data_IF_212299695083
#
_entry.id   IF_212299695083
#
_cell.length_a   1.000
_cell.length_b   1.000
_cell.length_c   1.000
_cell.angle_alpha   90.00
_cell.angle_beta   90.00
_cell.angle_gamma   90.00
#
_symmetry.space_group_name_H-M   'P 1'
#
loop_
_entity.id
_entity.type
_entity.pdbx_description
1 polymer ?
#
# COMPACT_ATOMS: atom_id res chain seq x y z
N UNK A 1 24.46 9.95 19.42
CA UNK A 1 25.69 9.94 19.23
C UNK A 1 25.76 8.49 17.95
N UNK A 2 26.28 8.94 17.10
CA UNK A 2 26.45 8.17 15.68
C UNK A 2 27.20 7.08 15.64
N UNK A 3 27.00 5.75 15.94
CA UNK A 3 28.62 5.05 16.14
C UNK A 3 28.99 4.36 14.26
N UNK A 4 30.26 4.87 14.13
CA UNK A 4 30.47 4.53 13.26
C UNK A 4 31.94 3.88 12.88
N UNK A 5 32.07 2.82 11.87
CA UNK A 5 33.17 2.58 11.54
C UNK A 5 33.67 2.49 10.44
N UNK A 6 34.98 3.15 10.55
CA UNK A 6 35.78 3.80 9.44
C UNK A 6 36.62 3.28 9.20
N UNK A 7 37.32 3.09 7.56
CA UNK A 7 38.59 2.90 7.40
C UNK A 7 39.12 3.87 6.51
N UNK A 8 40.33 4.69 6.56
CA UNK A 8 41.24 5.55 6.04
C UNK A 8 41.76 5.09 4.81
N UNK A 9 41.81 5.27 3.24
CA UNK A 9 42.75 4.81 2.82
C UNK A 9 43.42 6.47 2.05
N UNK A 10 44.31 6.76 2.13
CA UNK A 10 44.79 7.57 1.38
C UNK A 10 45.84 7.44 0.05
N UNK A 11 45.52 8.61 -0.94
CA UNK A 11 45.44 8.43 -2.34
C UNK A 11 46.89 9.47 -2.65
N UNK A 12 47.58 8.96 -3.49
CA UNK A 12 48.54 9.88 -4.13
C UNK A 12 47.83 10.77 -5.01
N UNK A 13 47.15 10.61 -5.90
CA UNK A 13 45.73 11.40 -6.63
C UNK A 13 46.78 11.89 -8.20
N UNK A 14 46.05 12.19 -9.07
CA UNK A 14 46.62 12.62 -10.17
C UNK A 14 47.41 13.64 -10.34
N UNK A 15 48.26 13.57 -11.66
CA UNK A 15 49.40 14.15 -11.61
C UNK A 15 48.84 15.68 -11.82
N UNK A 16 49.47 17.13 -11.25
CA UNK A 16 48.98 18.32 -11.40
C UNK A 16 50.13 19.06 -12.39
N UNK A 17 49.74 19.82 -13.23
CA UNK A 17 50.37 20.29 -14.14
C UNK A 17 51.70 21.54 -13.40
N UNK A 18 52.53 21.29 -13.47
CA UNK A 18 53.34 22.25 -12.46
C UNK A 18 53.95 21.95 -10.90
N UNK A 19 53.55 20.40 -10.87
CA UNK A 19 53.85 19.82 -9.50
C UNK A 19 55.15 19.55 -9.93
N UNK A 20 56.03 19.64 -8.52
CA UNK A 20 57.39 19.05 -9.06
C UNK A 20 57.74 17.57 -8.15
N UNK A 21 58.68 17.13 -8.71
CA UNK A 21 58.83 15.51 -7.99
C UNK A 21 58.63 14.32 -9.31
N UNK A 22 57.89 14.63 -10.24
CA UNK A 22 57.70 13.56 -11.37
C UNK A 22 58.60 13.39 -12.45
N UNK A 23 59.63 14.57 -12.20
CA UNK A 23 60.81 14.52 -13.25
C UNK A 23 61.86 14.45 -12.33
N UNK A 24 63.43 14.65 -12.41
CA UNK A 24 64.92 14.03 -12.38
C UNK A 24 65.75 14.57 -13.35
N UNK A 25 67.16 14.99 -13.18
CA UNK A 25 67.81 15.40 -13.91
C UNK A 25 67.99 14.22 -15.45
N UNK A 26 68.22 12.97 -15.58
CA UNK A 26 67.80 11.85 -16.03
C UNK A 26 66.66 11.55 -16.70
N UNK A 27 65.74 12.22 -16.13
CA UNK A 27 63.85 11.89 -17.05
C UNK A 27 62.70 11.40 -16.02
N UNK A 28 62.06 10.84 -15.82
CA UNK A 28 60.73 10.63 -15.18
C UNK A 28 61.29 10.01 -14.13
N UNK A 29 60.91 10.45 -12.69
CA UNK A 29 61.63 9.33 -12.04
C UNK A 29 60.85 8.00 -11.74
N UNK A 30 61.63 7.33 -11.43
CA UNK A 30 60.82 5.45 -11.42
C UNK A 30 60.66 5.19 -10.24
N UNK A 31 59.94 4.38 -10.15
CA UNK A 31 59.65 3.53 -8.81
C UNK A 31 59.20 2.24 -9.17
N UNK A 32 59.38 1.43 -8.01
CA UNK A 32 58.66 -0.07 -7.92
C UNK A 32 57.86 0.38 -6.94
N UNK A 33 56.67 -0.82 -8.00
CA UNK A 33 55.19 -0.84 -7.20
C UNK A 33 54.67 -2.16 -6.86
N UNK A 34 53.92 -2.50 -6.10
CA UNK A 34 53.31 -3.52 -5.70
C UNK A 34 52.39 -4.22 -7.21
N UNK A 35 52.24 -3.79 -8.17
CA UNK A 35 51.71 -3.91 -8.91
C UNK A 35 52.54 -4.26 -10.65
N UNK A 36 53.89 -3.78 -10.45
CA UNK A 36 54.08 -4.44 -11.74
C UNK A 36 55.43 -5.06 -10.94
N UNK A 37 56.20 -5.92 -11.95
CA UNK A 37 57.73 -6.25 -11.43
C UNK A 37 59.23 -5.49 -11.91
N UNK A 38 58.60 -5.13 -13.03
CA UNK A 38 59.76 -3.82 -13.13
C UNK A 38 59.29 -2.00 -13.00
N UNK A 39 60.45 -1.71 -12.55
CA UNK A 39 59.96 0.01 -12.58
C UNK A 39 59.39 0.59 -13.67
N UNK A 40 58.60 1.12 -13.10
CA UNK A 40 57.81 2.48 -13.53
C UNK A 40 57.55 3.46 -13.60
N UNK A 41 57.55 4.34 -14.33
CA UNK A 41 57.21 6.28 -13.98
C UNK A 41 56.07 6.56 -12.83
N UNK A 42 57.01 7.71 -11.81
CA UNK A 42 56.27 7.73 -10.89
C UNK A 42 54.74 8.20 -11.15
N UNK A 43 54.41 9.25 -12.38
CA UNK A 43 53.21 9.66 -12.59
C UNK A 43 52.65 8.16 -12.72
N UNK A 44 52.64 7.30 -13.74
CA UNK A 44 51.79 6.26 -14.40
C UNK A 44 51.58 5.41 -13.10
N UNK A 45 52.42 4.93 -11.95
CA UNK A 45 52.18 4.89 -10.94
C UNK A 45 51.08 5.21 -9.87
N UNK A 46 51.35 7.05 -9.50
CA UNK A 46 50.48 7.21 -8.79
C UNK A 46 49.00 7.32 -9.43
N UNK A 47 48.69 7.67 -11.03
CA UNK A 47 47.44 7.37 -11.51
C UNK A 47 46.95 6.01 -11.31
N UNK A 48 47.86 4.61 -11.57
CA UNK A 48 46.93 3.29 -11.34
C UNK A 48 46.85 3.55 -10.42
N UNK A 49 47.74 3.43 -9.17
CA UNK A 49 47.03 3.42 -7.39
C UNK A 49 45.84 4.06 -7.50
N UNK A 50 45.72 5.77 -8.25
CA UNK A 50 44.67 6.39 -7.56
C UNK A 50 43.10 5.55 -8.16
N UNK A 51 43.33 4.95 -9.21
CA UNK A 51 41.86 4.21 -10.25
C UNK A 51 42.21 2.97 -9.01
N UNK A 52 42.76 1.97 -8.85
CA UNK A 52 42.83 0.88 -8.17
C UNK A 52 41.88 1.64 -6.80
N UNK A 53 42.63 2.23 -6.15
CA UNK A 53 42.01 2.92 -4.55
C UNK A 53 40.48 3.88 -5.02
N UNK A 54 39.89 4.22 -5.79
CA UNK A 54 38.76 4.46 -6.68
C UNK A 54 37.92 3.61 -7.11
N UNK A 55 38.39 2.41 -7.48
CA UNK A 55 37.67 1.39 -8.18
C UNK A 55 37.47 0.39 -6.90
N UNK A 56 38.36 0.01 -6.04
CA UNK A 56 38.36 -1.64 -5.52
C UNK A 56 38.29 -1.24 -3.69
N UNK A 57 38.53 -0.48 -3.74
CA UNK A 57 39.31 0.01 -2.09
C UNK A 57 38.13 0.97 -1.14
N UNK A 58 37.51 1.95 -2.25
CA UNK A 58 36.94 3.01 -1.31
C UNK A 58 35.23 2.79 -1.41
N UNK A 59 34.48 3.30 -0.47
CA UNK A 59 32.78 3.27 -0.82
C UNK A 59 32.45 4.62 -0.17
N UNK A 60 33.35 5.99 -0.05
CA UNK A 60 33.15 6.94 -0.39
C UNK A 60 34.62 7.91 -0.90
N UNK A 61 34.05 8.98 -1.98
CA UNK A 61 35.86 9.83 -2.01
C UNK A 61 35.51 10.83 -1.14
N UNK A 62 36.49 11.13 -0.87
CA UNK A 62 36.91 12.63 -0.32
C UNK A 62 37.59 13.31 -1.06
N UNK A 63 37.38 14.11 -2.10
CA UNK A 63 38.10 14.67 -3.12
C UNK A 63 38.51 16.30 -2.68
N UNK A 64 39.81 16.32 -2.51
CA UNK A 64 40.57 17.49 -2.33
C UNK A 64 40.90 18.11 -3.22
N UNK A 65 40.41 19.98 -3.04
CA UNK A 65 41.36 20.29 -4.52
C UNK A 65 41.18 21.89 -3.62
N UNK A 66 41.90 22.81 -4.50
CA UNK A 66 42.53 24.09 -3.97
C UNK A 66 41.51 25.21 -5.01
N UNK A 67 41.78 26.36 -4.22
CA UNK A 67 41.01 27.62 -4.90
C UNK A 67 42.16 28.45 -5.64
N UNK A 68 43.47 27.73 -5.10
CA UNK A 68 44.82 27.92 -5.94
C UNK A 68 45.31 29.11 -4.79
N UNK A 69 45.14 29.21 -3.59
CA UNK A 69 45.91 29.74 -2.26
C UNK A 69 46.66 28.77 -1.61
N UNK A 70 47.02 27.37 -1.71
CA UNK A 70 47.52 26.91 -0.79
C UNK A 70 49.07 26.71 -1.27
N UNK A 71 49.15 26.56 -2.64
CA UNK A 71 50.55 26.51 -3.51
C UNK A 71 51.00 27.45 -3.95
N UNK A 72 52.02 27.36 -4.85
CA UNK A 72 52.69 28.85 -6.21
C UNK A 72 51.92 28.18 -7.54
N UNK A 73 51.05 27.05 -7.07
CA UNK A 73 50.13 26.88 -8.44
C UNK A 73 49.03 27.19 -8.57
N UNK A 74 48.63 27.80 -9.96
CA UNK A 74 47.19 28.71 -10.44
C UNK A 74 46.45 27.25 -10.32
N UNK A 75 45.31 28.13 -9.19
CA UNK A 75 43.91 26.95 -9.78
C UNK A 75 43.45 26.06 -11.29
N UNK A 76 43.84 27.00 -12.29
CA UNK A 76 43.93 26.17 -13.32
C UNK A 76 44.50 24.85 -13.74
N UNK A 77 45.90 24.84 -12.77
CA UNK A 77 46.43 23.69 -12.92
C UNK A 77 45.91 22.30 -12.21
N UNK A 78 45.24 22.75 -11.22
CA UNK A 78 44.04 21.73 -10.69
C UNK A 78 43.10 21.42 -11.13
N UNK A 79 42.56 22.11 -12.09
CA UNK A 79 40.89 21.62 -12.80
C UNK A 79 41.47 20.28 -13.46
N UNK A 80 41.81 20.28 -14.16
CA UNK A 80 42.07 18.80 -15.29
C UNK A 80 42.16 17.56 -14.37
N UNK A 81 42.56 17.47 -13.04
CA UNK A 81 43.44 16.15 -12.04
C UNK A 81 41.96 16.12 -11.44
N UNK A 82 41.28 17.41 -10.91
CA UNK A 82 40.11 17.30 -10.50
C UNK A 82 38.80 16.72 -10.70
N UNK A 83 38.68 17.00 -12.61
CA UNK A 83 37.46 16.86 -13.14
C UNK A 83 38.08 15.23 -13.42
N UNK A 84 39.37 14.95 -13.48
CA UNK A 84 39.05 13.25 -13.59
C UNK A 84 38.75 12.39 -12.49
N UNK A 85 39.39 12.42 -10.90
CA UNK A 85 39.02 12.10 -9.99
C UNK A 85 37.13 12.24 -10.03
N UNK A 86 36.68 13.12 -10.32
CA UNK A 86 35.01 13.51 -9.71
C UNK A 86 34.31 12.81 -11.13
N UNK A 87 35.05 12.59 -12.40
CA UNK A 87 34.25 11.72 -13.39
C UNK A 87 34.60 10.49 -13.03
N UNK A 88 35.56 10.07 -12.52
CA UNK A 88 35.64 8.48 -11.84
C UNK A 88 34.67 7.87 -11.48
N UNK A 89 34.30 8.64 -10.20
CA UNK A 89 33.64 8.40 -8.97
C UNK A 89 32.18 8.67 -9.53
N UNK A 90 32.06 9.13 -10.48
CA UNK A 90 30.21 9.60 -10.79
C UNK A 90 30.13 8.38 -11.65
N UNK A 91 31.35 8.05 -12.97
CA UNK A 91 31.06 6.56 -13.72
C UNK A 91 30.80 5.32 -13.17
N UNK A 92 31.60 5.19 -11.46
CA UNK A 92 31.22 4.08 -10.44
C UNK A 92 30.19 4.08 -9.69
N UNK A 93 29.30 5.57 -9.69
CA UNK A 93 28.57 5.55 -8.81
C UNK A 93 28.74 5.78 -7.49
N UNK A 94 30.02 5.94 -6.77
CA UNK A 94 30.59 6.09 -5.63
C UNK A 94 29.87 7.51 -5.12
N UNK A 95 29.62 7.63 -4.08
CA UNK A 95 29.17 8.83 -3.36
C UNK A 95 30.75 9.41 -3.00
N UNK A 96 30.52 10.89 -3.14
CA UNK A 96 31.36 11.61 -3.28
C UNK A 96 31.08 13.44 -2.02
N UNK A 97 32.79 13.74 -1.51
CA UNK A 97 32.27 14.94 -0.85
C UNK A 97 33.51 15.77 -1.51
N UNK A 98 33.29 17.10 -2.26
CA UNK A 98 34.49 18.27 -2.43
C UNK A 98 35.13 18.89 -1.26
N UNK A 99 36.15 18.70 -0.98
CA UNK A 99 36.55 19.57 -0.05
C UNK A 99 37.93 20.71 -0.62
N UNK A 100 37.03 21.99 -0.79
CA UNK A 100 37.42 22.97 -1.07
C UNK A 100 38.93 23.91 -0.59
N UNK A 101 40.21 23.50 -0.40
CA UNK A 101 41.12 23.79 0.37
C UNK A 101 41.52 25.07 -0.07
N UNK A 102 41.15 25.67 1.24
CA UNK A 102 41.89 27.57 1.05
C UNK A 102 42.21 28.32 1.98
N UNK A 103 43.29 29.37 2.29
CA UNK A 103 44.06 30.08 3.14
C UNK A 103 42.85 30.72 3.69
N UNK A 104 41.39 31.18 3.16
CA UNK A 104 40.32 32.36 3.80
C UNK A 104 39.16 31.28 2.40
N UNK A 105 38.63 30.49 3.71
CA UNK A 105 37.55 29.76 3.00
C UNK A 105 35.74 30.95 3.23
N UNK A 106 35.74 31.47 3.55
CA UNK A 106 34.49 32.63 3.55
C UNK A 106 34.76 33.47 2.74
N UNK A 107 35.75 33.95 1.79
CA UNK A 107 36.25 34.76 0.84
C UNK A 107 34.84 35.16 -0.13
N UNK A 108 34.69 36.08 -0.46
CA UNK A 108 33.51 36.12 -1.64
C UNK A 108 34.20 35.14 -2.91
N UNK A 109 35.29 35.08 -3.43
CA UNK A 109 35.70 33.98 -4.62
C UNK A 109 36.22 32.76 -4.37
N UNK A 110 35.97 32.11 -2.86
CA UNK A 110 36.20 31.15 -2.83
C UNK A 110 34.86 30.33 -2.83
N UNK A 111 33.97 31.31 -1.89
CA UNK A 111 32.29 31.32 -1.75
C UNK A 111 31.41 30.67 -3.30
N UNK A 112 31.80 31.58 -4.26
CA UNK A 112 31.91 31.78 -5.67
C UNK A 112 32.26 30.38 -6.25
N UNK A 113 33.15 30.37 -6.11
CA UNK A 113 34.02 28.71 -7.07
C UNK A 113 33.43 27.46 -6.00
N UNK A 114 32.79 27.67 -4.70
CA UNK A 114 32.19 27.17 -4.04
C UNK A 114 30.62 26.80 -4.70
N UNK A 115 30.00 27.58 -5.32
CA UNK A 115 28.68 27.74 -5.86
C UNK A 115 28.97 26.78 -7.33
N UNK A 116 29.82 27.51 -7.59
CA UNK A 116 29.91 26.91 -9.20
C UNK A 116 30.51 25.22 -9.47
N UNK A 117 31.62 24.95 -8.29
CA UNK A 117 31.86 23.29 -8.33
C UNK A 117 30.62 22.63 -7.78
N UNK A 118 29.54 22.94 -6.78
CA UNK A 118 28.55 22.64 -6.77
C UNK A 118 27.43 22.42 -7.76
N UNK A 119 27.16 23.23 -8.57
CA UNK A 119 26.50 23.33 -9.53
C UNK A 119 27.15 21.92 -11.14
N UNK A 120 28.05 22.06 -10.91
CA UNK A 120 29.11 21.55 -12.07
C UNK A 120 29.52 20.02 -11.98
N UNK A 121 29.58 19.95 -10.59
CA UNK A 121 29.85 18.49 -9.88
C UNK A 121 28.53 17.86 -9.50
N UNK A 122 27.45 18.58 -9.24
CA UNK A 122 26.10 18.14 -8.59
C UNK A 122 26.33 17.78 -7.39
N UNK A 123 27.60 17.75 -6.81
CA UNK A 123 27.82 17.16 -5.20
C UNK A 123 28.06 18.44 -4.27
N UNK A 124 28.01 17.92 -2.90
CA UNK A 124 28.57 18.85 -2.19
C UNK A 124 29.80 19.17 -2.05
N UNK A 125 29.89 20.69 -1.71
CA UNK A 125 31.46 21.43 -1.80
C UNK A 125 31.56 22.29 -0.13
N UNK A 126 32.72 21.50 0.83
CA UNK A 126 33.01 22.31 1.58
C UNK A 126 34.02 23.06 1.91
N UNK A 127 33.91 24.65 1.84
CA UNK A 127 35.38 25.24 1.99
C UNK A 127 36.10 25.10 3.35
N UNK A 128 37.02 25.14 3.17
CA UNK A 128 38.24 24.33 4.22
C UNK A 128 39.27 25.12 4.27
N UNK A 129 39.67 25.09 5.79
CA UNK A 129 41.06 25.67 5.72
C UNK A 129 42.13 24.49 6.59
N UNK A 130 42.32 23.48 5.75
CA UNK A 130 42.92 22.28 6.25
C UNK A 130 44.51 22.45 6.89
N UNK A 131 45.29 23.57 7.19
CA UNK A 131 45.91 24.20 8.20
C UNK A 131 45.16 24.62 9.32
N UNK A 132 43.88 25.11 9.77
CA UNK A 132 43.44 25.19 10.60
C UNK A 132 42.42 24.75 11.34
N UNK A 133 42.27 23.30 10.92
CA UNK A 133 40.99 22.62 10.65
C UNK A 133 40.83 22.31 12.17
N UNK A 134 39.43 21.99 13.05
CA UNK A 134 39.40 22.14 14.30
C UNK A 134 38.56 20.91 14.21
N UNK A 135 38.10 19.97 15.77
CA UNK A 135 37.16 19.62 16.13
C UNK A 135 35.97 19.75 15.75
N UNK A 136 35.29 20.96 15.58
CA UNK A 136 33.86 21.18 15.00
C UNK A 136 33.97 21.22 13.63
N UNK A 137 34.84 21.12 12.58
CA UNK A 137 34.99 21.14 11.41
C UNK A 137 34.78 19.92 10.68
N UNK A 138 35.80 18.98 11.70
CA UNK A 138 35.88 17.58 11.48
C UNK A 138 34.43 16.88 11.29
N UNK A 139 33.91 17.22 12.44
CA UNK A 139 32.61 16.59 12.93
C UNK A 139 31.37 17.20 11.50
N UNK A 140 31.87 18.58 10.96
CA UNK A 140 31.02 18.65 9.79
C UNK A 140 30.86 17.93 8.53
N UNK A 141 32.08 18.27 8.11
CA UNK A 141 33.02 17.58 7.17
C UNK A 141 32.12 15.41 7.08
N UNK A 142 32.62 15.22 8.31
CA UNK A 142 31.74 14.00 8.80
C UNK A 142 30.34 13.94 8.81
N UNK A 143 29.39 14.61 9.27
CA UNK A 143 28.35 15.13 8.90
C UNK A 143 27.86 15.15 7.67
N UNK A 144 28.16 16.18 6.44
CA UNK A 144 28.04 16.40 5.08
C UNK A 144 28.59 14.77 4.04
N UNK A 145 29.80 14.10 4.19
CA UNK A 145 30.07 12.87 4.32
C UNK A 145 28.98 11.92 4.06
N UNK A 146 28.48 11.73 5.67
CA UNK A 146 26.97 10.92 5.65
C UNK A 146 25.69 11.37 5.10
N UNK A 147 25.33 12.82 4.42
CA UNK A 147 24.19 12.90 4.01
C UNK A 147 24.59 12.53 2.45
N UNK A 148 25.67 12.23 2.00
CA UNK A 148 25.96 11.88 0.34
C UNK A 148 25.81 10.95 0.52
N UNK A 149 25.63 9.66 1.06
CA UNK A 149 25.06 7.83 1.36
C UNK A 149 24.11 8.23 0.31
N UNK A 150 23.98 7.10 -0.42
CA UNK A 150 22.78 6.38 -1.02
C UNK A 150 22.03 6.17 -0.17
N UNK A 151 20.21 5.86 -0.49
CA UNK A 151 19.73 5.99 -0.09
C UNK A 151 19.29 4.19 0.03
N UNK A 152 19.52 3.61 0.60
CA UNK A 152 19.20 2.33 0.48
C UNK A 152 17.18 1.85 0.37
N UNK A 153 17.07 1.90 1.42
CA UNK A 153 15.66 2.13 1.32
C UNK A 153 14.75 3.69 2.21
N UNK A 154 13.35 3.88 1.76
CA UNK A 154 12.92 4.58 2.45
C UNK A 154 12.06 3.97 2.66
N UNK A 155 11.02 4.18 3.85
CA UNK A 155 9.96 3.55 4.08
C UNK A 155 9.12 4.54 4.81
N UNK A 156 8.16 4.54 3.77
CA UNK A 156 6.93 5.85 4.28
C UNK A 156 5.64 5.01 5.06
N UNK A 157 5.03 5.15 6.04
CA UNK A 157 4.14 4.54 7.12
C UNK A 157 3.09 5.44 6.56
N UNK A 158 1.81 4.88 5.66
CA UNK A 158 0.59 5.76 6.29
C UNK A 158 -0.04 5.32 7.03
N UNK A 159 -1.31 6.39 7.50
CA UNK A 159 -2.08 5.93 8.56
C UNK A 159 -2.71 4.30 8.25
N UNK A 160 -2.65 3.35 9.71
CA UNK A 160 -2.85 2.31 9.33
C UNK A 160 -4.19 1.98 8.89
N UNK A 161 -5.74 2.68 9.18
CA UNK A 161 -7.12 2.77 8.64
C UNK A 161 -6.77 2.65 7.30
N UNK A 162 -5.96 3.40 6.37
CA UNK A 162 -6.08 3.75 5.19
C UNK A 162 -5.51 2.34 4.56
N UNK A 163 -4.53 1.57 5.14
CA UNK A 163 -4.28 -0.15 4.84
C UNK A 163 -5.55 -1.13 4.61
N UNK A 164 -6.28 -1.02 5.22
CA UNK A 164 -7.67 -1.79 5.57
C UNK A 164 -8.57 -1.48 4.02
N UNK A 165 -8.49 -0.17 3.83
CA UNK A 165 -9.05 -0.13 2.01
C UNK A 165 -8.74 -0.46 1.11
N UNK A 166 -9.45 -1.07 0.34
CA UNK A 166 -9.27 -1.77 -0.96
C UNK A 166 -8.04 -0.83 -1.55
N UNK A 167 -7.05 -1.69 -2.54
CA UNK A 167 -6.10 -1.29 -3.21
C UNK A 167 -6.79 -0.29 -4.47
N UNK A 168 -7.93 -0.25 -4.70
CA UNK A 168 -8.60 0.46 -6.21
C UNK A 168 -9.02 1.85 -5.16
N UNK A 169 -9.23 1.53 -3.95
CA UNK A 169 -9.81 2.63 -3.33
C UNK A 169 -9.43 3.84 -3.52
N UNK A 170 -10.06 5.65 -3.76
CA UNK A 170 -9.36 6.74 -4.38
C UNK A 170 -8.12 6.68 -3.15
N UNK A 171 -8.67 7.18 -2.12
CA UNK A 171 -7.40 7.64 -1.03
C UNK A 171 -5.96 6.97 -1.15
N UNK A 172 -6.67 5.75 -1.10
CA UNK A 172 -5.21 4.84 -0.92
C UNK A 172 -4.28 5.06 -2.08
N UNK A 173 -4.97 4.94 -3.10
CA UNK A 173 -3.97 5.26 -4.53
C UNK A 173 -3.34 6.36 -4.65
N UNK A 174 -4.11 7.84 -3.88
CA UNK A 174 -3.82 9.05 -3.96
C UNK A 174 -2.71 9.08 -3.50
N UNK A 175 -2.75 8.66 -2.11
CA UNK A 175 -1.25 8.59 -0.89
C UNK A 175 -0.45 7.41 -1.99
N UNK A 176 -0.61 6.69 -2.16
CA UNK A 176 0.46 5.74 -3.06
C UNK A 176 1.08 6.58 -4.04
N UNK A 177 0.34 7.26 -5.02
CA UNK A 177 0.94 7.66 -6.22
C UNK A 177 1.56 9.18 -5.53
N UNK A 178 1.36 9.88 -4.28
CA UNK A 178 2.63 11.02 -3.58
C UNK A 178 3.59 10.42 -3.36
N UNK A 179 3.51 9.23 -2.74
CA UNK A 179 4.74 8.37 -2.16
C UNK A 179 5.63 7.67 -3.39
N UNK A 180 5.12 7.77 -4.27
CA UNK A 180 5.70 7.07 -5.30
C UNK A 180 6.40 8.37 -6.22
N UNK A 181 5.87 9.19 -6.26
CA UNK A 181 6.19 10.41 -6.93
C UNK A 181 7.54 10.68 -6.07
N UNK A 182 7.73 11.33 -5.18
CA UNK A 182 8.10 11.58 -3.62
C UNK A 182 9.67 11.02 -4.14
N UNK A 183 9.59 9.58 -3.80
CA UNK A 183 10.57 8.45 -3.73
C UNK A 183 11.54 8.31 -4.67
N UNK A 184 10.86 8.42 -6.30
CA UNK A 184 11.72 8.01 -7.18
C UNK A 184 12.70 9.39 -7.57
N UNK A 185 12.60 11.11 -6.92
CA UNK A 185 13.36 11.77 -6.62
C UNK A 185 14.64 11.52 -5.87
N UNK A 186 14.22 10.50 -4.82
CA UNK A 186 15.40 10.88 -3.56
C UNK A 186 16.41 9.90 -4.18
N UNK A 187 17.86 10.53 -4.13
CA UNK A 187 18.60 9.48 -4.50
C UNK A 187 20.12 9.22 -2.97
N UNK A 188 19.97 10.38 -2.42
CA UNK A 188 21.00 10.70 -1.29
C UNK A 188 20.02 11.08 0.01
N UNK A 189 20.70 10.84 1.48
CA UNK A 189 19.57 10.77 2.41
C UNK A 189 19.52 12.29 2.19
N UNK A 190 20.39 13.22 1.81
CA UNK A 190 20.28 14.73 1.94
C UNK A 190 18.97 14.85 1.00
N UNK A 191 18.04 14.37 0.15
CA UNK A 191 16.99 14.81 -0.55
C UNK A 191 16.07 14.08 -0.16
N UNK A 192 15.99 13.41 1.30
CA UNK A 192 14.58 13.08 2.18
C UNK A 192 14.07 14.22 2.25
N UNK A 193 14.36 15.40 2.83
CA UNK A 193 13.67 16.49 2.73
C UNK A 193 12.77 17.18 1.85
N UNK A 194 13.00 16.84 0.38
CA UNK A 194 12.18 17.23 -0.68
C UNK A 194 11.18 16.30 -0.29
N UNK A 195 11.38 14.59 0.00
CA UNK A 195 10.74 13.85 -0.05
C UNK A 195 9.38 14.31 0.84
N UNK A 196 9.81 14.87 2.01
CA UNK A 196 8.53 15.17 3.25
C UNK A 196 7.91 16.89 2.74
N UNK A 197 8.83 17.38 1.91
CA UNK A 197 7.76 18.51 1.36
C UNK A 197 7.06 18.03 0.39
N UNK A 198 7.54 17.19 -1.02
CA UNK A 198 6.83 16.84 -1.63
C UNK A 198 5.55 16.05 -1.35
N UNK A 199 5.51 15.16 -0.48
CA UNK A 199 4.55 14.65 0.58
C UNK A 199 3.57 15.94 1.40
N UNK A 200 3.88 16.40 2.26
CA UNK A 200 2.79 17.61 2.59
C UNK A 200 2.11 18.23 1.89
N UNK A 201 2.78 18.64 0.46
CA UNK A 201 1.53 19.22 -0.62
C UNK A 201 0.52 18.12 -0.97
N UNK A 202 0.40 17.52 -0.31
CA UNK A 202 -0.68 16.45 -0.78
C UNK A 202 -1.72 17.15 0.47
N UNK A 203 -3.17 17.24 -0.26
CA UNK A 203 -4.20 17.50 0.16
C UNK A 203 -4.70 16.59 1.16
N UNK A 204 -4.42 15.03 0.80
CA UNK A 204 -4.42 14.07 2.02
C UNK A 204 -3.89 13.74 2.90
N UNK A 205 -2.62 14.66 3.11
CA UNK A 205 -1.75 14.58 3.99
C UNK A 205 -2.35 16.09 5.36
N UNK A 206 -1.65 15.75 6.60
CA UNK A 206 -1.90 16.70 7.32
C UNK A 206 -0.76 16.88 8.36
N UNK A 207 0.28 15.91 8.31
CA UNK A 207 1.35 15.73 8.74
C UNK A 207 2.56 15.16 7.86
N UNK A 208 3.80 15.45 8.06
CA UNK A 208 4.90 14.18 7.38
C UNK A 208 5.93 14.54 8.61
N UNK A 209 6.03 13.42 9.60
CA UNK A 209 7.63 13.28 10.46
C UNK A 209 8.77 12.59 9.84
N UNK A 210 9.43 12.74 10.07
CA UNK A 210 10.85 12.20 9.98
C UNK A 210 11.05 11.35 10.91
N UNK A 211 10.71 9.95 11.44
CA UNK A 211 10.95 9.03 12.69
C UNK A 211 12.17 9.36 13.25
N UNK A 212 12.94 8.56 11.87
CA UNK A 212 14.33 8.27 12.31
C UNK A 212 15.27 8.30 10.96
N UNK A 213 16.49 8.31 10.46
CA UNK A 213 17.08 8.58 9.88
C UNK A 213 18.47 7.77 10.10
N UNK A 214 19.12 6.55 9.40
CA UNK A 214 20.16 5.91 10.50
C UNK A 214 21.19 6.36 8.74
N UNK A 215 21.92 7.33 8.81
CA UNK A 215 22.99 7.38 8.32
C UNK A 215 24.35 6.23 7.24
N UNK A 216 24.19 5.46 8.55
CA UNK A 216 25.24 4.52 8.05
C UNK A 216 24.30 3.29 7.69
N UNK A 217 23.14 3.03 7.19
CA UNK A 217 22.41 1.85 6.84
C UNK A 217 22.03 2.60 5.85
N UNK A 218 21.62 3.87 5.32
CA UNK A 218 21.02 4.40 4.33
C UNK A 218 19.50 4.49 4.40
N UNK A 219 18.83 3.88 5.90
CA UNK A 219 17.48 3.41 6.03
C UNK A 219 16.99 5.22 6.42
N UNK A 220 15.99 5.34 5.84
CA UNK A 220 15.05 6.36 6.76
C UNK A 220 13.45 5.99 6.95
N UNK A 221 12.88 6.58 7.87
CA UNK A 221 11.72 6.24 8.30
C UNK A 221 10.48 7.66 7.93
N UNK A 222 9.48 7.89 7.53
CA UNK A 222 8.60 8.71 7.70
C UNK A 222 7.32 8.41 8.03
N UNK A 223 6.76 8.90 8.73
CA UNK A 223 5.48 8.85 9.12
C UNK A 223 4.70 9.92 8.47
N UNK A 224 3.67 9.67 7.57
CA UNK A 224 1.93 9.93 7.32
C UNK A 224 0.87 10.30 7.84
N UNK A 225 0.30 11.22 8.58
CA UNK A 225 -0.62 11.36 8.96
C UNK A 225 -1.82 11.92 8.01
N UNK A 226 -3.43 11.58 8.15
CA UNK A 226 -4.12 12.16 7.06
C UNK A 226 -4.95 12.71 7.96
N UNK A 227 -5.84 13.99 7.88
CA UNK A 227 -6.93 14.50 8.20
C UNK A 227 -7.92 13.87 8.72
N UNK A 228 -8.03 14.44 10.14
CA UNK A 228 -8.91 13.58 10.55
C UNK A 228 -10.48 13.92 10.15
N UNK A 229 -10.74 14.49 9.72
CA UNK A 229 -12.16 14.70 8.46
C UNK A 229 -12.25 13.43 7.67
N UNK A 230 -11.35 13.32 6.37
CA UNK A 230 -11.23 11.62 6.46
C UNK A 230 -11.70 10.82 6.47
N UNK A 231 -11.20 10.08 7.59
CA UNK A 231 -11.11 9.26 8.44
C UNK A 231 -12.80 9.10 8.38
N UNK A 232 -13.55 10.07 8.87
CA UNK A 232 -14.90 10.41 9.16
C UNK A 232 -15.62 9.88 7.57
N UNK A 233 -15.29 10.56 6.84
CA UNK A 233 -15.74 10.88 5.50
C UNK A 233 -15.87 9.31 4.44
N UNK A 234 -14.51 8.46 5.22
CA UNK A 234 -14.29 6.75 4.51
C UNK A 234 -15.12 6.19 5.03
N UNK A 235 -15.21 6.36 6.90
CA UNK A 235 -16.34 5.62 8.15
C UNK A 235 -17.35 5.11 7.12
N UNK A 236 -18.03 7.03 6.61
CA UNK A 236 -19.60 6.98 6.45
C UNK A 236 -19.53 6.34 4.66
N UNK A 237 -18.55 6.33 4.38
CA UNK A 237 -18.67 6.03 2.97
C UNK A 237 -18.75 4.09 2.78
N UNK A 238 -17.71 3.67 3.36
CA UNK A 238 -17.75 2.30 4.22
C UNK A 238 -19.33 1.58 4.38
N UNK A 239 -19.61 2.82 5.64
CA UNK A 239 -20.94 2.43 5.64
C UNK A 239 -21.95 2.54 4.94
N UNK A 240 -22.25 3.44 3.99
CA UNK A 240 -22.66 3.69 3.31
C UNK A 240 -24.18 4.60 4.38
N UNK A 241 -23.56 4.93 5.25
CA UNK A 241 -24.71 5.83 6.06
C UNK A 241 -23.92 7.16 6.95
N UNK A 242 -24.44 8.21 6.96
CA UNK A 242 -23.57 9.22 7.63
C UNK A 242 -23.11 9.23 8.91
N UNK A 243 -22.22 8.70 8.65
CA UNK A 243 -21.57 9.26 10.70
C UNK A 243 -21.12 10.17 11.32
N UNK A 244 -21.76 10.74 11.75
CA UNK A 244 -21.36 12.34 13.04
C UNK A 244 -20.98 11.48 13.94
N UNK A 245 -19.73 11.89 14.09
CA UNK A 245 -18.98 11.69 15.43
C UNK A 245 -19.12 10.15 16.27
N UNK A 246 -18.29 9.88 17.37
CA UNK A 246 -18.39 8.86 18.15
C UNK A 246 -19.36 8.32 18.69
N UNK A 247 -20.43 9.08 19.18
CA UNK A 247 -21.79 8.80 19.36
C UNK A 247 -22.65 7.74 18.62
N UNK A 248 -22.56 8.53 17.44
CA UNK A 248 -23.43 7.51 16.40
C UNK A 248 -22.57 6.32 15.87
N UNK A 249 -21.08 6.24 15.88
CA UNK A 249 -20.11 5.80 15.35
C UNK A 249 -20.68 4.13 16.47
N UNK A 250 -20.94 4.61 17.70
CA UNK A 250 -20.86 3.51 18.64
C UNK A 250 -22.29 3.11 19.07
N UNK A 251 -23.19 3.70 18.49
CA UNK A 251 -24.99 2.90 18.06
C UNK A 251 -24.78 2.24 17.01
N UNK A 252 -24.08 2.92 15.80
CA UNK A 252 -23.88 2.18 14.73
C UNK A 252 -23.59 0.82 14.68
N UNK A 253 -22.66 0.30 15.53
CA UNK A 253 -21.73 -0.40 16.12
C UNK A 253 -22.73 -1.77 16.97
N UNK A 254 -23.19 -0.88 17.72
CA UNK A 254 -24.08 -1.56 18.41
C UNK A 254 -25.09 -2.68 17.78
N UNK A 255 -25.84 -1.96 16.77
CA UNK A 255 -27.29 -2.09 15.89
C UNK A 255 -26.09 -3.19 14.98
N UNK A 256 -24.96 -2.95 14.08
CA UNK A 256 -24.77 -4.03 13.59
C UNK A 256 -24.15 -5.18 13.99
N UNK A 257 -23.51 -5.16 15.38
CA UNK A 257 -23.33 -6.12 16.45
C UNK A 257 -24.62 -7.12 16.51
N UNK A 258 -25.33 -6.50 16.81
CA UNK A 258 -26.97 -7.42 17.14
C UNK A 258 -27.62 -7.98 15.62
N UNK A 259 -27.04 -6.95 14.81
CA UNK A 259 -27.91 -7.67 13.36
C UNK A 259 -26.64 -9.12 13.14
N UNK A 260 -25.63 -8.59 12.93
CA UNK A 260 -24.81 -9.67 12.74
C UNK A 260 -25.21 -10.79 13.61
N UNK A 261 -25.32 -10.83 14.57
CA UNK A 261 -25.28 -11.95 15.38
C UNK A 261 -26.79 -12.87 15.26
N UNK A 262 -27.95 -11.86 14.68
CA UNK A 262 -28.81 -12.44 14.17
C UNK A 262 -29.17 -13.30 13.00
N UNK A 263 -27.91 -12.57 12.06
CA UNK A 263 -27.42 -12.99 10.75
C UNK A 263 -27.08 -14.35 10.55
N UNK A 264 -25.79 -14.33 11.74
CA UNK A 264 -25.32 -15.22 11.78
C UNK A 264 -25.76 -16.66 12.11
N UNK A 265 -26.73 -16.77 12.70
CA UNK A 265 -27.78 -17.93 13.24
C UNK A 265 -28.26 -18.19 11.88
N UNK A 266 -28.64 -17.52 10.67
CA UNK A 266 -29.37 -18.42 9.62
C UNK A 266 -28.80 -17.92 8.61
N UNK A 267 -27.63 -17.64 8.49
CA UNK A 267 -26.59 -17.10 7.09
C UNK A 267 -26.31 -18.95 6.27
N UNK A 268 -26.28 -20.04 6.95
CA UNK A 268 -26.22 -21.49 6.64
C UNK A 268 -27.58 -21.54 5.90
N UNK A 269 -28.80 -21.52 6.54
CA UNK A 269 -29.77 -22.02 6.13
C UNK A 269 -30.81 -20.95 4.93
N UNK A 270 -29.83 -19.93 4.90
CA UNK A 270 -30.23 -18.65 4.13
C UNK A 270 -29.71 -19.44 2.45
N UNK A 271 -28.34 -19.74 2.82
CA UNK A 271 -27.40 -20.12 1.87
C UNK A 271 -27.64 -21.59 1.27
N UNK A 272 -28.09 -22.75 1.81
CA UNK A 272 -28.37 -23.68 1.53
C UNK A 272 -29.75 -23.89 1.32
N UNK A 273 -31.50 -22.54 1.35
CA UNK A 273 -32.50 -22.94 0.64
C UNK A 273 -32.25 -22.22 -0.78
N UNK A 274 -30.83 -21.32 -0.61
CA UNK A 274 -31.13 -20.71 -1.87
C UNK A 274 -30.23 -21.90 -3.21
N UNK A 275 -29.63 -22.49 -2.67
CA UNK A 275 -28.76 -23.52 -3.28
C UNK A 275 -29.44 -24.66 -4.08
N UNK A 276 -29.93 -25.26 -2.91
CA UNK A 276 -30.73 -26.66 -2.84
C UNK A 276 -32.13 -26.29 -2.70
N UNK A 277 -32.74 -25.52 -2.36
CA UNK A 277 -34.05 -25.46 -1.97
C UNK A 277 -34.98 -25.35 -0.33
N UNK A 278 -33.83 -25.95 0.04
CA UNK A 278 -34.53 -26.20 1.61
C UNK A 278 -32.98 -25.59 2.06
N UNK A 279 -33.42 -24.98 3.67
CA UNK A 279 -32.25 -25.03 4.22
C UNK A 279 -33.11 -24.88 5.57
N UNK A 280 -31.93 -25.42 7.07
CA UNK A 280 -32.20 -25.56 8.56
C UNK A 280 -31.34 -24.47 9.37
N UNK A 281 -32.10 -23.58 10.06
CA UNK A 281 -31.35 -23.51 11.29
C UNK A 281 -31.39 -23.92 12.50
N UNK A 282 -30.35 -24.88 12.74
CA UNK A 282 -29.95 -25.83 13.75
C UNK A 282 -30.35 -24.67 15.05
N UNK A 283 -31.08 -25.66 15.98
CA UNK A 283 -31.08 -24.63 17.39
C UNK A 283 -29.95 -24.73 18.17
N UNK A 284 -29.90 -23.28 18.81
CA UNK A 284 -28.55 -23.07 19.56
C UNK A 284 -28.81 -23.69 20.88
N UNK A 285 -27.66 -23.73 21.40
CA UNK A 285 -27.68 -24.61 22.85
C UNK A 285 -28.50 -23.38 23.70
N UNK A 286 -28.78 -21.90 23.69
CA UNK A 286 -29.41 -20.99 24.29
C UNK A 286 -30.88 -20.95 24.12
N UNK A 287 -31.05 -21.70 23.24
CA UNK A 287 -32.40 -22.35 22.77
C UNK A 287 -33.17 -23.56 22.94
N UNK A 288 -32.39 -24.91 23.74
CA UNK A 288 -32.38 -25.83 24.44
C UNK A 288 -33.79 -25.80 25.56
N UNK A 289 -34.42 -26.14 26.12
CA UNK A 289 -35.50 -26.10 27.29
C UNK A 289 -34.80 -27.60 27.38
N UNK A 290 -34.26 -27.94 28.81
CA UNK A 290 -34.20 -28.87 29.43
C UNK A 290 -35.52 -29.32 30.25
N UNK A 291 -36.69 -30.11 30.07
CA UNK A 291 -37.63 -30.78 31.06
C UNK A 291 -36.70 -31.77 32.29
N UNK A 292 -37.12 -31.88 33.22
CA UNK A 292 -37.17 -32.06 34.62
C UNK A 292 -36.48 -34.17 33.93
N UNK A 293 -35.42 -34.29 34.81
CA UNK A 293 -35.24 -35.88 34.15
C UNK A 293 -36.81 -36.56 35.10
N UNK A 294 -37.38 -37.95 34.61
CA UNK A 294 -37.97 -38.43 35.26
C UNK A 294 -37.42 -40.33 35.28
N UNK A 295 -37.28 -40.88 36.15
CA UNK A 295 -36.91 -42.38 36.44
C UNK A 295 -38.35 -43.03 35.78
N UNK A 296 -37.17 -44.27 34.59
CA UNK A 296 -38.19 -44.87 33.90
C UNK A 296 -37.88 -46.07 35.11
N UNK A 297 -38.62 -47.19 34.79
CA UNK A 297 -38.30 -48.60 35.03
C UNK A 297 -39.30 -49.27 34.03
N UNK A 298 -38.02 -50.39 33.60
CA UNK A 298 -38.57 -51.21 32.60
C UNK A 298 -37.93 -52.78 33.32
N UNK A 299 -39.29 -53.72 33.43
CA UNK A 299 -38.79 -54.89 34.16
C UNK A 299 -38.05 -54.60 35.71
N UNK A 300 -36.89 -55.13 35.17
CA UNK A 300 -35.84 -55.33 36.97
C UNK A 300 -34.60 -54.13 36.78
N UNK A 301 -35.04 -53.26 35.15
CA UNK A 301 -34.11 -52.14 35.52
C UNK A 301 -34.57 -50.64 35.40
N UNK A 302 -33.20 -49.57 36.14
CA UNK A 302 -34.38 -48.66 36.53
C UNK A 302 -33.13 -47.40 35.07
N UNK A 303 -33.74 -46.68 34.75
CA UNK A 303 -33.13 -45.62 33.99
C UNK A 303 -33.93 -44.44 34.08
N UNK A 304 -32.92 -43.05 33.78
CA UNK A 304 -33.31 -41.60 33.60
C UNK A 304 -33.98 -41.18 32.09
N UNK A 305 -35.25 -40.70 31.80
CA UNK A 305 -35.46 -40.02 30.35
C UNK A 305 -35.25 -38.75 30.85
N UNK A 306 -34.45 -38.08 29.98
CA UNK A 306 -34.37 -36.67 29.94
C UNK A 306 -34.87 -36.35 28.58
N UNK A 307 -34.99 -35.25 28.83
CA UNK A 307 -36.10 -34.32 27.36
C UNK A 307 -35.70 -33.34 27.35
N UNK A 308 -35.08 -32.61 25.89
CA UNK A 308 -35.19 -31.60 25.60
C UNK A 308 -35.82 -31.01 24.39
N UNK A 309 -35.97 -29.91 24.48
CA UNK A 309 -37.11 -29.44 23.77
C UNK A 309 -36.11 -28.26 22.82
N UNK A 310 -36.34 -27.76 21.42
CA UNK A 310 -35.68 -26.42 20.70
C UNK A 310 -36.33 -25.97 19.60
N UNK A 311 -36.48 -24.81 19.42
CA UNK A 311 -37.36 -24.61 18.35
C UNK A 311 -36.13 -24.85 16.86
N UNK A 312 -36.46 -25.59 15.83
CA UNK A 312 -36.18 -25.93 14.42
C UNK A 312 -36.84 -25.11 13.34
N UNK A 313 -36.00 -23.90 12.95
CA UNK A 313 -36.82 -23.13 11.66
C UNK A 313 -36.23 -23.31 10.19
N UNK A 314 -37.41 -24.06 9.32
CA UNK A 314 -37.08 -24.10 8.44
C UNK A 314 -37.38 -22.96 7.50
N UNK A 315 -36.50 -23.04 6.01
CA UNK A 315 -36.23 -21.91 5.05
C UNK A 315 -36.71 -23.04 3.96
N UNK A 316 -37.72 -22.64 3.29
CA UNK A 316 -38.09 -23.52 1.51
C UNK A 316 -38.24 -22.41 0.81
N UNK A 317 -37.31 -22.32 -0.05
CA UNK A 317 -37.53 -21.69 -1.80
C UNK A 317 -38.71 -22.32 -2.21
N UNK A 318 -39.45 -21.34 -2.78
CA UNK A 318 -40.55 -22.15 -3.57
C UNK A 318 -40.59 -20.85 -4.92
N UNK A 319 -40.39 -21.50 -5.67
CA UNK A 319 -40.48 -20.64 -7.62
C UNK A 319 -41.86 -19.97 -7.82
N UNK A 320 -42.26 -18.77 -7.98
CA UNK A 320 -43.55 -18.70 -7.94
C UNK A 320 -43.83 -18.04 -9.67
N UNK A 321 -44.49 -19.13 -10.82
CA UNK A 321 -44.92 -18.93 -12.02
C UNK A 321 -46.11 -17.42 -12.05
N UNK A 322 -45.91 -16.60 -12.67
CA UNK A 322 -47.01 -15.81 -12.98
C UNK A 322 -47.47 -15.68 -14.46
N UNK A 323 -48.22 -15.78 -14.93
CA UNK A 323 -48.90 -15.88 -16.70
C UNK A 323 -49.51 -14.51 -16.81
N UNK A 324 -49.68 -13.56 -17.44
CA UNK A 324 -49.93 -12.78 -17.99
C UNK A 324 -51.08 -12.66 -19.27
N UNK A 325 -52.05 -12.84 -19.23
CA UNK A 325 -52.34 -12.72 -20.59
C UNK A 325 -53.79 -11.61 -20.60
N UNK A 326 -52.68 -10.25 -21.46
CA UNK A 326 -53.57 -9.02 -21.33
C UNK A 326 -54.56 -9.26 -22.75
N UNK A 327 -56.22 -8.88 -22.44
CA UNK A 327 -57.42 -9.27 -23.76
C UNK A 327 -56.98 -8.08 -24.48
N UNK A 328 -56.76 -8.21 -25.48
CA UNK A 328 -56.23 -7.46 -26.56
C UNK A 328 -57.80 -7.30 -27.57
N UNK A 329 -58.10 -5.95 -27.97
CA UNK A 329 -59.60 -5.92 -28.68
C UNK A 329 -59.63 -7.02 -29.89
N UNK A 330 -59.21 -6.41 -30.79
CA UNK A 330 -59.17 -6.99 -32.11
C UNK A 330 -58.31 -8.08 -32.62
N UNK A 331 -58.24 -9.19 -33.48
CA UNK A 331 -57.32 -10.47 -33.92
C UNK A 331 -56.17 -9.62 -34.50
N UNK A 332 -56.11 -8.26 -35.15
CA UNK A 332 -54.70 -7.83 -35.91
C UNK A 332 -54.13 -6.93 -34.57
N UNK A 333 -55.02 -6.58 -34.07
CA UNK A 333 -54.30 -5.57 -32.64
C UNK A 333 -53.80 -6.96 -31.73
N UNK A 334 -53.87 -7.90 -31.56
CA UNK A 334 -53.06 -9.27 -30.80
C UNK A 334 -52.24 -9.42 -31.74
N UNK A 335 -52.11 -9.97 -33.51
CA UNK A 335 -51.14 -9.71 -34.01
C UNK A 335 -49.90 -8.97 -34.45
N UNK A 336 -50.61 -7.49 -34.48
CA UNK A 336 -49.61 -6.61 -34.03
C UNK A 336 -48.62 -6.51 -32.75
N UNK A 337 -49.07 -6.93 -31.80
CA UNK A 337 -48.41 -7.01 -30.83
C UNK A 337 -47.33 -8.07 -30.29
N UNK A 338 -48.06 -9.37 -30.97
CA UNK A 338 -46.93 -10.39 -30.94
C UNK A 338 -45.78 -10.26 -31.68
N UNK A 339 -46.12 -9.72 -33.05
CA UNK A 339 -44.81 -9.37 -33.99
C UNK A 339 -43.71 -8.27 -32.98
N UNK A 340 -44.20 -7.29 -32.36
CA UNK A 340 -43.73 -6.07 -31.79
C UNK A 340 -42.72 -6.64 -30.31
N UNK A 341 -43.07 -7.75 -29.65
CA UNK A 341 -43.00 -8.00 -28.63
C UNK A 341 -41.64 -9.34 -28.92
N UNK A 342 -41.81 -9.95 -30.08
CA UNK A 342 -40.90 -10.53 -30.92
C UNK A 342 -39.43 -9.88 -31.32
N UNK A 343 -40.07 -9.05 -32.07
CA UNK A 343 -39.06 -7.99 -32.68
C UNK A 343 -37.83 -7.12 -31.51
N UNK A 344 -38.43 -6.76 -30.24
CA UNK A 344 -37.89 -6.54 -29.25
C UNK A 344 -37.26 -7.42 -28.43
N UNK A 345 -37.91 -8.52 -28.31
CA UNK A 345 -36.82 -9.99 -27.37
C UNK A 345 -35.36 -9.88 -28.49
N UNK A 346 -35.79 -10.00 -29.99
CA UNK A 346 -35.14 -10.18 -30.72
C UNK A 346 -33.68 -9.32 -30.56
N UNK A 347 -33.75 -7.98 -30.61
CA UNK A 347 -32.77 -6.97 -30.12
C UNK A 347 -32.52 -6.94 -29.26
N UNK A 348 -33.40 -6.77 -28.44
CA UNK A 348 -32.43 -6.84 -26.54
C UNK A 348 -33.49 -7.48 -25.13
N UNK A 349 -33.18 -8.43 -25.54
CA UNK A 349 -34.09 -9.39 -24.53
C UNK A 349 -34.31 -8.52 -22.72
N UNK A 350 -33.48 -7.82 -22.30
CA UNK A 350 -33.11 -6.83 -21.12
C UNK A 350 -34.40 -5.76 -21.26
N UNK A 351 -34.15 -5.45 -22.65
CA UNK A 351 -35.00 -3.95 -22.64
C UNK A 351 -36.84 -4.31 -22.69
N UNK A 352 -36.69 -5.65 -23.22
CA UNK A 352 -38.05 -6.04 -23.26
C UNK A 352 -39.41 -5.76 -21.53
N UNK A 353 -38.80 -5.75 -20.58
CA UNK A 353 -38.81 -5.88 -19.56
C UNK A 353 -39.52 -4.26 -19.31
N UNK A 354 -38.60 -3.31 -19.85
CA UNK A 354 -39.04 -1.72 -19.52
C UNK A 354 -40.44 -1.13 -20.90
N UNK A 355 -40.51 -2.53 -21.82
CA UNK A 355 -41.44 -2.02 -22.59
C UNK A 355 -42.89 -1.64 -21.98
N UNK A 356 -43.36 -0.24 -22.42
CA UNK A 356 -44.42 0.27 -21.69
C UNK A 356 -45.99 -1.44 -22.34
N UNK A 357 -47.02 -1.61 -22.25
CA UNK A 357 -48.16 -2.19 -22.82
C UNK A 357 -49.03 -1.66 -21.35
N UNK A 358 -50.10 -0.62 -22.18
CA UNK A 358 -51.39 -0.25 -21.46
C UNK A 358 -50.66 0.97 -20.61
N UNK A 359 -49.66 1.67 -20.44
CA UNK A 359 -49.16 2.88 -19.97
C UNK A 359 -48.84 1.95 -18.39
N UNK A 360 -48.25 0.69 -18.52
CA UNK A 360 -47.31 0.04 -17.47
C UNK A 360 -46.07 -0.60 -18.46
N UNK A 361 -45.33 -0.55 -17.73
CA UNK A 361 -44.56 -1.60 -17.80
C UNK A 361 -44.42 -3.09 -17.77
N UNK A 362 -44.05 -3.54 -18.74
CA UNK A 362 -44.14 -5.19 -18.76
C UNK A 362 -43.97 -5.82 -17.11
N UNK A 363 -42.68 -5.52 -16.90
CA UNK A 363 -42.19 -5.80 -15.33
C UNK A 363 -43.29 -5.23 -13.97
N UNK A 364 -43.64 -4.08 -14.33
CA UNK A 364 -44.93 -3.58 -13.42
C UNK A 364 -46.13 -4.74 -13.71
N UNK A 365 -46.44 -4.89 -14.37
CA UNK A 365 -47.59 -6.01 -14.90
C UNK A 365 -47.45 -7.57 -14.40
N UNK A 366 -46.08 -8.11 -14.47
CA UNK A 366 -45.74 -9.39 -13.99
C UNK A 366 -45.65 -9.28 -12.44
N UNK A 367 -44.62 -8.02 -11.83
CA UNK A 367 -44.77 -8.45 -10.06
C UNK A 367 -45.83 -7.92 -10.06
N UNK A 368 -46.84 -7.12 -10.24
CA UNK A 368 -49.00 -7.05 -9.69
C UNK A 368 -49.11 -8.95 -9.96
N UNK A 369 -48.76 -9.62 -10.81
CA UNK A 369 -49.18 -10.91 -10.58
C UNK A 369 -48.38 -11.52 -9.56
N UNK A 370 -47.64 -11.21 -9.86
CA UNK A 370 -46.38 -12.50 -8.46
C UNK A 370 -46.64 -11.88 -7.48
N UNK A 371 -47.05 -10.36 -6.54
CA UNK A 371 -47.11 -9.77 -5.68
C UNK A 371 -48.75 -10.31 -5.22
N UNK A 372 -49.97 -10.87 -6.09
CA UNK A 372 -51.25 -10.55 -5.83
C UNK A 372 -50.99 -13.02 -5.41
N UNK A 373 -50.24 -13.36 -5.90
CA UNK A 373 -50.15 -14.56 -5.61
C UNK A 373 -49.49 -15.07 -4.34
N UNK A 374 -47.98 -14.31 -4.14
CA UNK A 374 -47.42 -14.35 -2.97
C UNK A 374 -48.28 -14.59 -1.74
N UNK A 375 -49.60 -13.66 -1.41
CA UNK A 375 -50.12 -13.54 0.03
C UNK A 375 -51.25 -14.58 0.24
N UNK A 376 -51.64 -15.41 -0.88
CA UNK A 376 -52.60 -16.14 -1.01
C UNK A 376 -52.65 -18.15 -0.22
N UNK A 377 -51.47 -18.08 0.33
CA UNK A 377 -51.60 -19.75 1.44
C UNK A 377 -52.47 -19.21 2.73
N UNK A 378 -53.53 -19.81 2.49
CA UNK A 378 -54.42 -20.06 3.50
C UNK A 378 -53.88 -20.38 4.79
N UNK A 379 -54.36 -19.71 6.01
CA UNK A 379 -53.70 -20.07 7.50
C UNK A 379 -53.90 -21.83 7.36
N UNK A 380 -54.84 -22.61 7.17
CA UNK A 380 -55.31 -23.60 7.36
C UNK A 380 -54.13 -24.20 6.67
N UNK A 381 -53.48 -24.18 5.41
CA UNK A 381 -52.72 -24.91 4.76
C UNK A 381 -50.77 -24.65 5.49
N UNK A 382 -50.97 -23.76 5.57
CA UNK A 382 -49.79 -23.05 6.51
C UNK A 382 -49.51 -23.82 7.45
N UNK A 383 -50.55 -24.18 8.42
CA UNK A 383 -50.96 -24.68 9.52
C UNK A 383 -50.46 -26.26 9.06
N UNK A 384 -51.20 -26.94 8.35
CA UNK A 384 -51.16 -27.98 7.48
C UNK A 384 -49.64 -28.42 7.86
N UNK A 385 -48.46 -27.48 7.09
CA UNK A 385 -47.29 -27.67 6.38
C UNK A 385 -46.60 -28.06 7.75
N UNK A 386 -46.76 -26.75 8.95
CA UNK A 386 -45.81 -26.50 9.82
C UNK A 386 -46.21 -28.35 10.49
N UNK A 387 -47.09 -28.85 10.74
CA UNK A 387 -47.91 -30.02 11.31
C UNK A 387 -47.37 -31.22 11.29
N UNK A 388 -47.28 -30.85 9.80
CA UNK A 388 -46.36 -32.23 8.93
C UNK A 388 -45.36 -31.97 8.90
N UNK A 389 -44.41 -31.13 8.64
CA UNK A 389 -42.86 -31.03 8.78
C UNK A 389 -42.26 -31.16 10.68
N UNK A 390 -42.85 -31.00 11.42
CA UNK A 390 -42.79 -31.01 12.83
C UNK A 390 -43.10 -32.70 13.22
N UNK A 391 -43.90 -33.55 12.67
CA UNK A 391 -44.09 -34.94 12.64
C UNK A 391 -42.88 -35.68 11.98
N UNK A 392 -42.45 -35.20 10.71
CA UNK A 392 -41.72 -35.71 10.36
C UNK A 392 -40.18 -35.62 10.71
N UNK A 393 -39.86 -34.65 11.70
CA UNK A 393 -38.17 -34.09 12.61
C UNK A 393 -38.85 -35.42 13.26
N UNK A 394 -40.02 -35.26 14.18
CA UNK A 394 -40.31 -36.21 15.38
C UNK A 394 -40.11 -37.32 15.03
N UNK A 395 -40.54 -38.24 14.21
CA UNK A 395 -40.77 -39.62 14.45
C UNK A 395 -40.24 -40.48 13.28
N UNK A 396 -39.15 -39.76 12.61
CA UNK A 396 -38.24 -39.88 11.74
C UNK A 396 -38.68 -40.72 10.37
N UNK A 397 -39.83 -40.72 10.18
CA UNK A 397 -40.51 -41.26 9.11
C UNK A 397 -40.47 -41.07 7.44
N UNK A 398 -39.71 -41.66 6.87
CA UNK A 398 -39.73 -41.33 6.07
C UNK A 398 -40.36 -41.61 4.42
N UNK A 399 -41.79 -41.11 5.16
CA UNK A 399 -43.17 -41.89 4.36
C UNK A 399 -43.77 -40.81 3.55
N UNK A 400 -44.77 -41.64 2.61
CA UNK A 400 -45.55 -40.29 1.50
C UNK A 400 -46.08 -39.00 2.12
N UNK A 401 -45.50 -38.06 1.68
CA UNK A 401 -46.58 -37.20 2.12
C UNK A 401 -47.92 -36.80 1.14
N UNK A 402 -48.80 -37.17 1.53
CA UNK A 402 -50.24 -36.32 0.50
C UNK A 402 -50.91 -35.39 1.33
N UNK A 403 -50.58 -34.43 0.98
CA UNK A 403 -50.92 -32.93 1.51
C UNK A 403 -52.57 -32.71 -0.01
N UNK A 404 -53.85 -33.07 1.19
CA UNK A 404 -55.13 -32.75 0.35
C UNK A 404 -55.21 -31.46 0.82
N UNK A 405 -55.33 -30.48 -0.47
CA UNK A 405 -55.63 -28.83 -0.07
C UNK A 405 -57.34 -29.36 0.51
#
# INVERSE_FOLDING_TARGET
>A
NINLRVRMVDCVGYAVQGALGYTDEDGPRMVLTPWFDEPIPFEEAAEIGTQKVIADHSTIGLVVTTDGTITDLPRSAYVDAEQRVVEELQKLGKPYLVLLNSTDPFSPETMELRAELEEKYQAAVVPIDAAKLNQTDIHGILREILYEFPVKEVSVNLPAWVDVLESKHWLRRKLEDAVQQGVTKVKRLREIDYLIDALSECDAVSEVVLETMELGSGLARIAVSAPDYLFWEILSEAAKTEIRGREVLLTLMKDYAEAKREYDKVKDAVRDSRNIGYGIVPPSLDDMELEEPEIIRQGNRFGVRLRASAPAYHMIRVDVESEVAPIIGTERQSEELVQYLLDEFEANPEKLWDTNIFGKSLHNLVREGIQNKLFRMPDNAQEKLRETLQKIVNEGSGGLIAIIL
#
